data_IF_252106874568
#
_entry.id   IF_252106874568
#
_cell.length_a   1.000
_cell.length_b   1.000
_cell.length_c   1.000
_cell.angle_alpha   90.00
_cell.angle_beta   90.00
_cell.angle_gamma   90.00
#
_symmetry.space_group_name_H-M   'P 1'
#
loop_
_entity.id
_entity.type
_entity.pdbx_description
1 polymer ?
#
# COMPACT_ATOMS: atom_id res chain seq x y z
N UNK A 1 -1.34 20.00 12.07
CA UNK A 1 -0.28 18.90 10.79
C UNK A 1 0.11 18.19 12.16
N UNK A 2 -0.68 17.09 11.97
CA UNK A 2 0.47 16.50 13.01
C UNK A 2 1.11 15.34 11.91
N UNK A 3 2.48 14.99 11.87
CA UNK A 3 2.86 14.25 11.56
C UNK A 3 3.04 12.92 12.66
N UNK A 4 2.36 12.04 12.19
CA UNK A 4 1.76 10.75 13.12
C UNK A 4 3.16 9.87 12.52
N UNK A 5 3.60 9.03 13.44
CA UNK A 5 4.54 8.00 12.95
C UNK A 5 4.07 7.11 11.63
N UNK A 6 4.95 7.43 10.74
CA UNK A 6 4.73 6.59 9.35
C UNK A 6 5.22 5.08 9.79
N UNK A 7 5.58 4.81 11.08
CA UNK A 7 6.25 3.27 11.25
C UNK A 7 4.48 2.27 11.43
N UNK A 8 3.79 2.82 11.72
CA UNK A 8 2.74 1.73 11.64
C UNK A 8 2.09 0.94 10.75
N UNK A 9 1.67 -0.57 10.54
CA UNK A 9 1.46 -1.19 9.78
C UNK A 9 -0.20 -1.49 9.64
N UNK A 10 -0.66 -0.62 8.79
CA UNK A 10 -2.05 -0.90 9.10
C UNK A 10 -2.70 -2.20 8.42
N UNK A 11 -4.14 -2.43 8.39
CA UNK A 11 -4.72 -3.30 7.91
C UNK A 11 -4.91 -3.25 6.59
N UNK A 12 -5.72 -3.88 5.67
CA UNK A 12 -5.78 -3.18 4.50
C UNK A 12 -6.94 -2.31 4.75
N UNK A 13 -8.10 -2.75 5.39
CA UNK A 13 -9.46 -1.66 5.54
C UNK A 13 -9.15 -0.61 6.41
N UNK A 14 -8.09 -0.64 7.36
CA UNK A 14 -8.24 1.04 7.69
C UNK A 14 -7.28 1.98 6.71
N UNK A 15 -6.20 1.08 6.31
CA UNK A 15 -5.58 1.83 5.13
C UNK A 15 -6.19 2.45 4.07
N UNK A 16 -7.09 1.76 3.48
CA UNK A 16 -7.86 2.42 2.48
C UNK A 16 -9.16 3.34 2.92
N UNK A 17 -9.54 3.24 4.11
CA UNK A 17 -10.29 4.26 5.05
C UNK A 17 -9.54 5.34 4.95
N UNK A 18 -8.42 5.15 5.41
CA UNK A 18 -7.41 6.57 6.27
C UNK A 18 -6.84 6.80 4.31
N UNK A 19 -6.76 6.24 3.80
CA UNK A 19 -6.33 6.32 2.04
C UNK A 19 -7.23 6.37 1.00
N UNK A 20 -8.40 6.78 1.29
CA UNK A 20 -9.51 6.72 0.37
C UNK A 20 -9.74 7.18 -1.14
N UNK A 21 -8.93 8.38 -1.18
CA UNK A 21 -8.58 9.56 -1.96
C UNK A 21 -7.42 9.12 -2.75
N UNK A 22 -6.52 8.42 -2.50
CA UNK A 22 -5.61 7.78 -3.48
C UNK A 22 -5.94 6.77 -3.75
N UNK A 23 -6.37 5.58 -2.94
CA UNK A 23 -6.92 3.93 -3.13
C UNK A 23 -7.83 3.45 -3.03
N UNK A 24 -8.69 2.96 -3.50
CA UNK A 24 -9.85 1.94 -3.45
C UNK A 24 -9.93 0.77 -2.67
N UNK A 25 -10.72 -0.33 -2.49
CA UNK A 25 -10.31 -1.37 -1.77
C UNK A 25 -10.28 -2.17 -2.64
N UNK A 26 -11.15 -1.81 -3.95
CA UNK A 26 -11.13 -3.05 -5.51
C UNK A 26 -9.36 -3.12 -5.73
N UNK A 27 -8.75 -1.37 -5.82
CA UNK A 27 -7.32 -1.20 -6.59
C UNK A 27 -6.56 -2.11 -5.57
N UNK A 28 -6.38 -1.93 -4.72
CA UNK A 28 -5.46 -2.57 -3.54
C UNK A 28 -5.61 -4.15 -3.47
N UNK A 29 -6.85 -4.23 -3.56
CA UNK A 29 -7.04 -5.63 -3.99
C UNK A 29 -6.19 -6.47 -5.35
N UNK A 30 -6.32 -5.35 -6.10
CA UNK A 30 -5.56 -6.05 -7.09
C UNK A 30 -4.59 -5.70 -7.25
N UNK A 31 -3.72 -4.77 -6.83
CA UNK A 31 -2.25 -4.89 -6.58
C UNK A 31 -1.38 -6.17 -5.38
N UNK A 32 -2.58 -6.00 -4.69
CA UNK A 32 -2.11 -7.41 -3.81
C UNK A 32 -2.05 -9.11 -4.34
N UNK A 33 -3.03 -8.79 -5.14
CA UNK A 33 -3.33 -9.85 -5.64
C UNK A 33 -2.14 -10.17 -7.31
N UNK A 34 -1.73 -9.06 -7.75
CA UNK A 34 -0.85 -8.84 -8.57
C UNK A 34 0.32 -8.70 -8.03
N UNK A 35 1.17 -9.22 -6.75
CA UNK A 35 2.02 -8.34 -5.86
C UNK A 35 3.08 -8.80 -6.28
N UNK A 36 3.50 -9.68 -7.38
CA UNK A 36 5.16 -10.23 -7.87
C UNK A 36 5.14 -9.00 -9.15
N UNK A 37 3.94 -8.96 -9.46
CA UNK A 37 4.06 -7.93 -11.18
C UNK A 37 4.35 -6.12 -10.78
N UNK A 38 3.36 -6.01 -9.35
CA UNK A 38 3.71 -4.61 -8.67
C UNK A 38 4.55 -4.23 -7.71
N UNK A 39 5.32 -5.64 -7.23
CA UNK A 39 6.36 -5.62 -6.41
C UNK A 39 5.56 -5.31 -5.41
N UNK A 40 4.68 -5.39 -4.65
CA UNK A 40 3.99 -5.08 -3.53
C UNK A 40 4.66 -5.58 -2.27
N UNK A 41 5.45 -6.51 -2.72
CA UNK A 41 6.30 -7.28 -1.44
C UNK A 41 7.42 -5.86 -0.84
N UNK A 42 7.53 -5.06 -1.57
CA UNK A 42 8.00 -3.62 -1.08
C UNK A 42 7.26 -3.51 0.44
N UNK A 43 6.02 -3.01 0.46
CA UNK A 43 5.31 -2.40 1.11
C UNK A 43 4.19 -3.07 1.86
N UNK A 44 4.12 -4.17 1.50
CA UNK A 44 3.08 -5.48 2.54
C UNK A 44 3.78 -6.55 3.28
N UNK A 45 3.54 -6.57 4.87
CA UNK A 45 4.15 -6.98 5.55
C UNK A 45 2.98 -8.24 5.80
N UNK A 46 3.10 -9.69 5.65
CA UNK A 46 1.82 -10.69 6.44
C UNK A 46 2.31 -10.94 7.92
N UNK A 47 1.07 -11.12 8.47
CA UNK A 47 1.10 -11.51 9.93
C UNK A 47 0.36 -12.95 9.75
N UNK A 48 1.11 -13.71 10.49
CA UNK A 48 0.45 -15.48 9.95
C UNK A 48 -0.27 -15.84 8.27
N UNK A 49 -0.74 -16.73 8.87
CA UNK A 49 -1.23 -17.18 7.19
C UNK A 49 -2.24 -16.35 6.38
N UNK A 50 -3.26 -15.66 7.13
CA UNK A 50 -4.45 -14.81 6.57
C UNK A 50 -4.13 -13.30 6.70
N UNK A 51 -3.23 -12.80 7.35
CA UNK A 51 -3.20 -10.96 7.57
C UNK A 51 -2.44 -10.25 7.16
N UNK A 52 -2.91 -9.00 6.25
CA UNK A 52 -1.88 -8.15 5.83
C UNK A 52 -1.66 -7.45 5.84
N UNK A 53 -0.92 -6.43 6.27
CA UNK A 53 -0.38 -5.21 7.13
C UNK A 53 -0.03 -4.56 5.56
N UNK A 54 -0.26 -3.05 5.53
CA UNK A 54 0.07 -2.38 4.75
C UNK A 54 1.37 -1.43 5.25
N UNK A 55 2.24 -1.23 5.03
CA UNK A 55 3.37 0.11 5.47
C UNK A 55 3.07 1.50 4.41
N UNK A 56 2.18 2.32 5.18
CA UNK A 56 1.48 3.32 4.30
C UNK A 56 2.74 4.28 3.69
N UNK A 57 4.02 4.65 4.36
CA UNK A 57 5.46 5.26 3.87
C UNK A 57 5.71 4.43 2.26
N UNK A 58 5.71 3.07 2.65
CA UNK A 58 6.36 2.43 1.90
C UNK A 58 5.84 2.07 0.48
N UNK A 59 4.38 2.16 0.76
CA UNK A 59 3.24 2.53 0.15
C UNK A 59 3.19 3.59 -1.26
N UNK A 60 3.41 4.69 -0.58
CA UNK A 60 3.20 5.93 -1.10
C UNK A 60 5.03 6.21 -1.82
N UNK A 61 5.65 6.11 -1.24
CA UNK A 61 7.23 5.89 -2.07
C UNK A 61 7.17 4.94 -3.30
N UNK A 62 6.85 3.69 -3.18
CA UNK A 62 6.14 3.01 -4.50
C UNK A 62 5.68 3.32 -5.76
N UNK A 63 3.82 3.87 -5.25
CA UNK A 63 2.85 5.19 -5.92
C UNK A 63 3.52 6.02 -6.73
N UNK A 64 4.88 6.66 -5.61
CA UNK A 64 5.51 7.58 -6.31
C UNK A 64 6.57 7.22 -7.50
N UNK A 65 7.08 5.98 -7.36
CA UNK A 65 7.89 5.24 -8.13
C UNK A 65 7.66 4.77 -9.34
N UNK A 66 6.19 4.24 -9.03
CA UNK A 66 5.68 4.12 -10.58
C UNK A 66 4.84 5.10 -11.29
N UNK A 67 4.53 6.29 -10.78
CA UNK A 67 3.98 7.29 -11.40
C UNK A 67 4.97 7.57 -12.23
N UNK A 68 6.15 7.57 -12.02
CA UNK A 68 7.28 8.04 -13.02
C UNK A 68 7.43 7.37 -13.90
N UNK A 69 6.76 6.30 -14.35
CA UNK A 69 7.31 5.06 -15.16
C UNK A 69 5.40 5.26 -16.79
N UNK A 70 5.02 6.64 -16.23
CA UNK A 70 3.95 6.61 -17.37
C UNK A 70 4.50 7.97 -18.21
N UNK A 71 5.87 8.18 -18.29
CA UNK A 71 6.28 9.08 -19.11
C UNK A 71 7.31 8.45 -20.07
N UNK A 72 6.85 7.72 -21.31
CA UNK A 72 6.89 7.16 -22.42
C UNK A 72 6.07 7.44 -23.29
#
# INVERSE_FOLDING_TARGET
MTQQDLNDYLTIKDFCKQYSSIITLGGLRWILFNSKLNGADSFVRRLGKRKLLISPQRFLHWLESNKRGDAK
#
